data_IF_932135195677
#
_entry.id   IF_932135195677
#
_cell.length_a   1.000
_cell.length_b   1.000
_cell.length_c   1.000
_cell.angle_alpha   90.00
_cell.angle_beta   90.00
_cell.angle_gamma   90.00
#
_symmetry.space_group_name_H-M   'P 1'
#
loop_
_entity.id
_entity.type
_entity.pdbx_description
1 polymer ?
#
# COMPACT_ATOMS: atom_id res chain seq x y z
N UNK A 1 30.46 -26.94 -19.33
CA UNK A 1 30.13 -25.42 -18.65
C UNK A 1 29.14 -25.63 -17.93
N UNK A 2 28.98 -25.35 -16.61
CA UNK A 2 27.89 -24.76 -15.43
C UNK A 2 27.28 -23.81 -15.17
N UNK A 3 26.36 -23.68 -16.17
CA UNK A 3 25.24 -22.31 -15.24
C UNK A 3 24.51 -22.81 -14.39
N UNK A 4 25.07 -22.79 -13.47
CA UNK A 4 24.61 -22.56 -11.66
C UNK A 4 23.46 -21.10 -11.99
N UNK A 5 22.23 -21.06 -12.41
CA UNK A 5 21.64 -20.12 -12.28
C UNK A 5 21.38 -20.19 -10.78
N UNK A 6 21.84 -18.85 -10.01
CA UNK A 6 21.24 -18.91 -8.78
C UNK A 6 19.65 -19.00 -8.18
N UNK A 7 19.66 -20.18 -7.58
CA UNK A 7 18.23 -20.29 -7.23
C UNK A 7 17.83 -18.84 -6.39
N UNK A 8 18.47 -17.98 -5.94
CA UNK A 8 17.63 -16.92 -5.42
C UNK A 8 17.35 -16.05 -6.26
N UNK A 9 16.93 -16.38 -7.57
CA UNK A 9 16.38 -14.91 -8.43
C UNK A 9 15.22 -15.68 -8.62
N UNK A 10 15.04 -16.85 -9.14
CA UNK A 10 13.70 -17.58 -9.28
C UNK A 10 13.16 -17.27 -8.12
N UNK A 11 13.19 -17.64 -7.27
CA UNK A 11 12.73 -17.31 -5.55
C UNK A 11 11.61 -16.43 -5.77
N UNK A 12 12.32 -14.76 -5.95
CA UNK A 12 12.23 -13.34 -6.05
C UNK A 12 10.79 -13.37 -7.19
N UNK A 13 11.06 -13.79 -8.21
CA UNK A 13 9.97 -13.57 -9.19
C UNK A 13 8.61 -14.46 -9.08
N UNK A 14 8.82 -15.81 -8.41
CA UNK A 14 7.83 -16.83 -7.72
C UNK A 14 6.86 -15.72 -7.19
N UNK A 15 7.61 -15.02 -6.05
CA UNK A 15 6.90 -14.02 -5.03
C UNK A 15 6.06 -13.13 -5.36
N UNK A 16 6.94 -12.56 -6.44
CA UNK A 16 6.16 -11.07 -7.24
C UNK A 16 5.03 -11.51 -8.10
N UNK A 17 5.14 -12.88 -9.29
CA UNK A 17 3.95 -13.29 -9.68
C UNK A 17 2.95 -13.75 -8.61
N UNK A 18 3.34 -14.38 -7.36
CA UNK A 18 1.80 -15.02 -6.52
C UNK A 18 1.15 -13.58 -6.33
N UNK A 19 1.95 -12.66 -5.67
CA UNK A 19 1.21 -11.25 -5.52
C UNK A 19 0.74 -10.60 -6.21
N UNK A 20 0.74 -10.33 -8.01
CA UNK A 20 0.03 -10.14 -8.95
C UNK A 20 -1.27 -11.20 -9.15
N UNK A 21 -0.93 -12.59 -9.16
CA UNK A 21 -2.15 -13.10 -9.05
C UNK A 21 -3.21 -12.96 -8.50
N UNK A 22 -2.79 -12.74 -6.85
CA UNK A 22 -3.33 -13.29 -5.81
C UNK A 22 -4.45 -11.16 -6.35
N UNK A 23 -3.76 -10.01 -6.46
CA UNK A 23 -4.22 -8.98 -6.65
C UNK A 23 -5.52 -9.04 -7.74
N UNK A 24 -5.11 -9.29 -8.58
CA UNK A 24 -5.97 -9.90 -10.08
C UNK A 24 -6.97 -10.21 -9.45
N UNK A 25 -6.78 -11.70 -8.91
CA UNK A 25 -8.22 -12.64 -8.12
C UNK A 25 -8.71 -11.38 -7.38
N UNK A 26 -8.77 -10.67 -6.70
CA UNK A 26 -9.19 -9.80 -5.77
C UNK A 26 -10.03 -8.55 -5.96
N UNK A 27 -9.25 -8.16 -7.39
CA UNK A 27 -9.52 -6.74 -7.50
C UNK A 27 -10.23 -6.69 -8.55
N UNK A 28 -11.48 -6.22 -9.21
CA UNK A 28 -11.60 -5.71 -10.63
C UNK A 28 -10.67 -5.14 -11.74
N UNK A 29 -10.96 -4.89 -12.59
CA UNK A 29 -10.22 -4.69 -13.81
C UNK A 29 -10.24 -2.77 -13.58
N UNK A 30 -11.15 -1.89 -13.58
CA UNK A 30 -11.40 -0.59 -13.16
C UNK A 30 -10.43 -0.56 -12.07
N UNK A 31 -10.29 -1.42 -10.68
CA UNK A 31 -9.95 -1.70 -9.65
C UNK A 31 -8.27 -1.65 -9.83
N UNK A 32 -7.72 -2.50 -11.12
CA UNK A 32 -6.76 -2.76 -11.14
C UNK A 32 -5.70 -1.59 -11.72
N UNK A 33 -6.70 -0.99 -12.75
CA UNK A 33 -6.19 0.25 -13.30
C UNK A 33 -6.15 1.68 -12.11
N UNK A 34 -6.49 1.72 -11.11
CA UNK A 34 -6.83 2.77 -10.17
C UNK A 34 -5.44 2.35 -9.38
N UNK A 35 -5.21 0.91 -9.17
CA UNK A 35 -4.15 0.92 -8.38
C UNK A 35 -2.40 1.06 -8.72
N UNK A 36 -2.56 0.97 -10.44
CA UNK A 36 -1.77 1.29 -11.48
C UNK A 36 -0.87 2.50 -11.05
N UNK A 37 -2.00 3.35 -11.17
CA UNK A 37 -2.04 4.39 -11.12
C UNK A 37 -1.91 5.26 -10.06
N UNK A 38 -1.86 4.92 -8.48
CA UNK A 38 -1.62 4.70 -7.29
C UNK A 38 -0.27 4.58 -7.41
N UNK A 39 0.49 3.08 -7.98
CA UNK A 39 1.72 2.81 -8.18
C UNK A 39 2.89 3.71 -8.69
N UNK A 40 2.41 4.69 -9.84
CA UNK A 40 3.46 5.57 -10.17
C UNK A 40 3.22 6.36 -9.33
N UNK A 41 2.26 7.60 -8.76
CA UNK A 41 1.94 8.61 -8.25
C UNK A 41 2.38 8.85 -6.79
N UNK A 42 2.45 7.33 -6.00
CA UNK A 42 2.68 7.23 -4.64
C UNK A 42 2.84 5.90 -4.31
N UNK A 43 4.23 5.07 -4.52
CA UNK A 43 4.77 4.18 -3.99
C UNK A 43 4.46 3.64 -2.78
N UNK A 44 4.78 4.35 -2.14
CA UNK A 44 4.60 4.09 -0.40
C UNK A 44 3.42 4.14 0.02
N UNK A 45 2.18 4.76 -0.51
CA UNK A 45 0.94 4.55 -0.31
C UNK A 45 0.25 2.87 -1.17
N UNK A 46 0.74 3.03 -2.30
CA UNK A 46 0.80 1.38 -3.22
C UNK A 46 1.42 0.21 -2.33
N UNK A 47 2.44 0.43 -1.70
CA UNK A 47 2.88 -0.75 -0.73
C UNK A 47 1.84 -1.18 0.62
N UNK A 48 0.92 0.36 1.25
CA UNK A 48 0.25 0.13 2.31
C UNK A 48 -0.86 -0.70 1.46
N UNK A 49 -1.49 -0.28 0.55
CA UNK A 49 -2.68 -1.34 -0.18
C UNK A 49 -2.36 -2.30 -0.15
N UNK A 50 -1.41 -2.83 -1.22
CA UNK A 50 -0.70 -4.13 -1.02
C UNK A 50 -1.01 -5.05 0.10
N UNK A 51 -0.54 -4.45 1.22
CA UNK A 51 0.04 -5.63 1.95
C UNK A 51 -1.44 -5.40 3.06
N UNK A 52 -2.65 -4.67 2.87
CA UNK A 52 -4.27 -4.48 2.88
C UNK A 52 -4.60 -5.80 2.01
N UNK A 53 -4.57 -5.97 1.09
CA UNK A 53 -4.75 -6.51 -0.08
C UNK A 53 -4.58 -7.98 0.19
N UNK A 54 -3.10 -8.22 0.36
CA UNK A 54 -2.65 -9.24 0.60
C UNK A 54 -3.45 -10.26 2.22
N UNK A 55 -3.47 -9.08 3.32
CA UNK A 55 -4.08 -9.43 4.43
C UNK A 55 -5.77 -9.99 4.28
N UNK A 56 -6.21 -9.33 3.79
CA UNK A 56 -7.61 -9.74 3.12
C UNK A 56 -7.95 -11.33 2.46
N UNK A 57 -7.02 -11.40 1.58
CA UNK A 57 -6.64 -13.02 0.80
C UNK A 57 -7.17 -13.93 2.21
N UNK A 58 -5.63 -13.49 2.70
CA UNK A 58 -5.30 -14.42 3.67
C UNK A 58 -6.80 -14.65 5.02
N UNK A 59 -7.32 -13.77 5.16
CA UNK A 59 -8.56 -14.28 5.66
C UNK A 59 -9.44 -14.82 5.08
N UNK A 60 -9.46 -15.16 4.17
CA UNK A 60 -10.31 -15.93 3.31
C UNK A 60 -11.82 -14.62 2.62
N UNK A 61 -11.27 -13.52 2.67
CA UNK A 61 -12.45 -12.59 2.27
C UNK A 61 -12.76 -13.28 0.51
N UNK A 62 -14.28 -12.86 0.56
CA UNK A 62 -14.80 -12.79 -0.69
C UNK A 62 -13.63 -11.82 -1.19
N UNK A 63 -13.89 -11.91 -3.25
CA UNK A 63 -13.29 -10.56 -4.04
C UNK A 63 -14.12 -9.17 -3.50
N UNK A 64 -13.22 -8.61 -4.03
CA UNK A 64 -13.14 -6.95 -3.34
C UNK A 64 -14.13 -6.39 -4.67
N UNK A 65 -15.76 -6.00 -3.89
CA UNK A 65 -16.55 -4.67 -4.76
C UNK A 65 -15.94 -3.69 -5.13
N UNK A 66 -16.07 -2.80 -5.96
CA UNK A 66 -15.40 -1.41 -6.04
C UNK A 66 -15.22 -0.59 -5.14
N UNK A 67 -16.85 -0.70 -4.46
CA UNK A 67 -16.95 0.01 -3.63
C UNK A 67 -16.43 -0.11 -2.41
N UNK A 68 -15.59 -1.31 -1.77
CA UNK A 68 -14.86 -1.88 -0.97
C UNK A 68 -13.68 -1.47 -1.30
N UNK A 69 -12.74 -1.46 -2.04
CA UNK A 69 -12.06 -0.93 -2.79
C UNK A 69 -11.79 0.60 -2.46
N UNK A 70 -12.63 1.10 -2.83
CA UNK A 70 -12.31 2.89 -2.51
C UNK A 70 -12.49 3.33 -1.26
N UNK A 71 -12.91 2.43 -0.13
CA UNK A 71 -12.91 2.47 0.91
C UNK A 71 -11.73 2.45 1.61
N UNK A 72 -10.91 1.20 0.79
CA UNK A 72 -9.16 0.99 1.22
C UNK A 72 -8.76 1.90 1.00
N UNK A 73 -9.02 2.97 -0.02
CA UNK A 73 -8.46 3.95 -0.94
C UNK A 73 -8.45 5.15 0.31
N UNK A 74 -10.09 5.28 0.87
CA UNK A 74 -10.01 6.59 1.85
C UNK A 74 -9.09 6.23 2.59
N UNK A 75 -8.94 5.25 3.34
CA UNK A 75 -8.19 4.67 4.63
C UNK A 75 -7.24 4.61 4.53
N UNK A 76 -6.29 4.80 3.48
CA UNK A 76 -4.59 5.25 2.93
C UNK A 76 -4.58 6.45 2.60
N UNK A 77 -5.42 7.17 2.39
CA UNK A 77 -5.52 8.98 2.64
C UNK A 77 -4.65 8.58 3.55
N UNK A 78 -3.18 9.56 3.10
CA UNK A 78 -2.77 10.53 4.14
C UNK A 78 -3.06 11.40 4.11
N UNK A 79 -4.26 11.58 5.70
CA UNK A 79 -5.18 12.76 6.32
C UNK A 79 -3.82 13.93 6.33
N UNK A 80 -3.79 15.21 5.04
CA UNK A 80 -3.13 16.20 4.99
C UNK A 80 -2.96 16.80 6.84
N UNK A 81 -2.28 16.28 7.61
CA UNK A 81 -2.34 16.73 8.76
C UNK A 81 -1.70 18.60 8.79
N UNK A 82 -2.66 19.01 8.54
CA UNK A 82 -2.68 20.69 8.56
C UNK A 82 -1.53 21.06 9.89
N UNK A 83 -0.13 21.67 8.94
CA UNK A 83 0.83 21.59 9.97
C UNK A 83 1.01 23.48 10.61
N UNK A 84 -0.08 23.10 11.91
CA UNK A 84 -0.44 24.37 12.75
C UNK A 84 0.78 24.60 13.26
N UNK A 85 1.65 25.60 12.68
CA UNK A 85 3.16 26.09 13.18
C UNK A 85 2.37 26.85 14.78
N UNK A 86 2.42 26.12 15.67
CA UNK A 86 2.45 27.05 16.92
C UNK A 86 3.50 27.53 17.13
N UNK A 87 3.56 29.24 16.74
CA UNK A 87 4.77 29.85 17.49
C UNK A 87 4.35 29.67 19.03
N UNK A 88 5.63 29.59 19.63
CA UNK A 88 6.29 28.85 20.80
C UNK A 88 6.25 30.55 21.35
N UNK A 89 5.47 30.95 21.92
CA UNK A 89 4.91 32.06 22.93
C UNK A 89 5.56 31.62 23.76
N UNK A 90 7.14 31.97 24.09
CA UNK A 90 7.97 31.87 25.36
C UNK A 90 7.52 32.96 26.26
N UNK A 91 7.03 32.31 27.41
CA UNK A 91 6.54 33.14 28.59
C UNK A 91 8.05 32.57 29.99
N UNK A 92 9.19 33.07 29.50
CA UNK A 92 9.73 32.73 30.51
C UNK A 92 9.48 32.95 31.87
N UNK A 93 8.87 32.62 32.86
CA UNK A 93 8.88 32.66 34.02
C UNK A 93 9.58 32.51 35.05
N UNK A 94 10.35 34.04 34.79
CA UNK A 94 11.31 34.52 35.94
C UNK A 94 10.03 35.63 36.47
N UNK A 95 9.93 34.81 37.76
CA UNK A 95 9.06 35.55 39.04
C UNK A 95 9.69 35.07 39.85
N UNK A 96 10.05 36.00 41.07
CA UNK A 96 10.75 36.05 42.14
C UNK A 96 10.33 34.89 43.32
#
# INVERSE_FOLDING_TARGET
>A
MSNQEDPNTENKKNVGDQIDVIINYLLSKPSLERLANIKIVDLERYYKIEAILLNLYQQRSEPLDEAKFLLILQSTEQKQKRLIYSRRSGILDLDD
#
